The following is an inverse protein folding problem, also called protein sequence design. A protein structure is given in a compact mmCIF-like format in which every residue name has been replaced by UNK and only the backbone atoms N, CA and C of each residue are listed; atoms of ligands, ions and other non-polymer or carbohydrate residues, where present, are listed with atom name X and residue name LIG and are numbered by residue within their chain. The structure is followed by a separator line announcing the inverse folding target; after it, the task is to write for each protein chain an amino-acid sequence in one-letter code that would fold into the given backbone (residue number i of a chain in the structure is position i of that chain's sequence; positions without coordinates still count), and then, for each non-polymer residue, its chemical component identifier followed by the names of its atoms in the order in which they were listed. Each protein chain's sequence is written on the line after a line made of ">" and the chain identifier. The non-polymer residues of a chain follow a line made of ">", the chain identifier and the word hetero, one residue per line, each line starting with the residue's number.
data_IF_083124488796
#
_entry.id   IF_083124488796
#
_cell.length_a   1.000
_cell.length_b   1.000
_cell.length_c   1.000
_cell.angle_alpha   90.00
_cell.angle_beta   90.00
_cell.angle_gamma   90.00
#
_symmetry.space_group_name_H-M   'P 1'
#
loop_
_entity.id
_entity.type
_entity.pdbx_description
1 polymer ?
#
# COMPACT_ATOMS: atom_id res chain seq x y z
N UNK A 1 10.90 -13.11 -11.40
CA UNK A 1 11.63 -12.62 -10.52
C UNK A 1 10.74 -11.69 -9.56
N UNK A 2 10.25 -12.43 -8.46
CA UNK A 2 9.69 -11.63 -7.04
C UNK A 2 10.00 -9.83 -7.32
N UNK A 3 8.65 -8.88 -7.43
CA UNK A 3 9.74 -7.64 -6.91
C UNK A 3 8.92 -7.65 -5.44
N UNK A 4 9.98 -6.97 -4.67
CA UNK A 4 10.13 -7.05 -3.04
C UNK A 4 9.66 -5.60 -2.77
N UNK A 5 9.10 -5.17 -2.23
CA UNK A 5 8.99 -3.84 -1.22
C UNK A 5 8.84 -4.11 0.21
N UNK A 6 9.54 -2.97 0.72
CA UNK A 6 10.24 -2.94 1.90
C UNK A 6 9.15 -2.29 2.94
N UNK A 7 8.99 -2.06 3.69
CA UNK A 7 8.11 -1.31 4.46
C UNK A 7 8.82 -0.91 5.41
N UNK A 8 9.20 0.54 5.55
CA UNK A 8 9.93 1.43 6.26
C UNK A 8 9.24 2.16 7.23
N UNK A 9 9.80 2.03 8.36
CA UNK A 9 9.67 3.15 9.62
C UNK A 9 10.59 3.65 9.63
N UNK A 10 10.45 5.57 9.09
CA UNK A 10 11.10 6.56 8.95
C UNK A 10 12.28 6.26 7.81
N UNK A 11 13.83 6.58 8.12
CA UNK A 11 14.66 6.36 7.70
C UNK A 11 15.44 5.28 7.86
N UNK A 12 15.48 4.73 9.05
CA UNK A 12 16.06 3.72 9.53
C UNK A 12 16.22 2.65 8.44
N UNK A 13 17.48 2.35 8.02
CA UNK A 13 17.99 1.11 7.36
C UNK A 13 17.96 1.07 5.93
N UNK A 14 17.34 2.36 5.48
CA UNK A 14 17.25 2.72 4.06
C UNK A 14 18.68 2.68 3.43
N UNK A 15 19.50 3.43 4.32
CA UNK A 15 21.02 3.28 3.28
C UNK A 15 21.47 1.75 3.14
N UNK A 16 21.38 0.95 4.01
CA UNK A 16 21.41 -0.34 3.73
C UNK A 16 20.99 -1.28 2.76
N UNK A 17 19.56 -0.51 1.98
CA UNK A 17 19.29 -1.34 0.84
C UNK A 17 19.78 -1.00 -0.43
N UNK A 18 19.77 -2.47 -1.13
CA UNK A 18 20.18 -2.29 -2.52
C UNK A 18 18.96 -2.60 -3.80
N UNK A 19 19.02 -1.91 -4.69
CA UNK A 19 18.02 -2.46 -5.82
C UNK A 19 18.04 -3.71 -6.81
N UNK A 20 18.95 -4.37 -6.15
CA UNK A 20 19.19 -6.06 -6.96
C UNK A 20 17.93 -6.78 -5.66
N UNK A 21 17.79 -6.46 -3.96
CA UNK A 21 17.49 -7.16 -2.98
C UNK A 21 15.45 -6.38 -3.23
N UNK A 22 15.82 -5.11 -2.95
CA UNK A 22 14.30 -4.16 -2.92
C UNK A 22 14.30 -3.28 -4.14
N UNK A 23 13.24 -3.78 -4.80
CA UNK A 23 12.86 -2.60 -5.99
C UNK A 23 11.98 -1.29 -5.38
N UNK A 24 10.90 -1.53 -4.10
CA UNK A 24 10.40 -0.23 -3.71
C UNK A 24 10.38 -0.18 -2.32
N UNK A 25 10.34 1.05 -1.57
CA UNK A 25 9.84 1.05 -0.06
C UNK A 25 8.83 1.67 0.13
N UNK A 26 7.58 1.25 0.91
CA UNK A 26 6.69 1.74 1.25
C UNK A 26 7.22 2.65 2.50
N UNK A 27 7.32 4.15 2.26
CA UNK A 27 7.26 4.79 3.16
C UNK A 27 6.18 5.21 4.47
N UNK A 28 6.75 4.82 5.73
CA UNK A 28 5.83 4.99 6.70
C UNK A 28 6.47 5.86 8.09
N UNK A 29 5.66 6.37 8.55
CA UNK A 29 5.65 7.04 10.18
C UNK A 29 4.96 5.48 11.04
N UNK A 30 5.15 5.31 12.01
CA UNK A 30 4.00 4.72 13.19
C UNK A 30 3.58 3.18 13.26
N UNK A 31 4.79 2.55 12.72
CA UNK A 31 4.08 1.13 12.33
C UNK A 31 3.47 0.34 13.23
N UNK A 32 3.47 0.94 14.72
CA UNK A 32 2.30 0.33 16.02
C UNK A 32 1.11 0.37 15.75
N UNK A 33 1.01 1.38 15.09
CA UNK A 33 -0.90 1.40 14.24
C UNK A 33 -0.95 1.05 13.11
N UNK A 34 -0.05 0.52 12.12
CA UNK A 34 0.03 0.11 11.02
C UNK A 34 -0.15 1.20 9.96
N UNK A 35 1.16 1.98 10.61
CA UNK A 35 1.56 3.36 9.57
C UNK A 35 0.82 4.21 9.67
N UNK A 36 1.71 5.39 9.41
CA UNK A 36 0.70 7.08 9.24
C UNK A 36 1.77 7.44 8.18
N UNK A 37 1.13 8.63 7.65
CA UNK A 37 1.66 9.62 7.01
C UNK A 37 3.13 10.07 8.10
N UNK A 38 4.38 10.00 7.51
CA UNK A 38 5.81 10.35 7.69
C UNK A 38 6.20 11.52 7.69
N UNK A 39 6.92 12.45 8.60
CA UNK A 39 6.64 13.77 8.38
C UNK A 39 7.98 14.25 6.93
N UNK A 40 6.88 15.35 6.76
CA UNK A 40 7.92 15.82 5.70
C UNK A 40 9.55 15.73 5.05
N UNK A 41 10.54 16.36 6.56
CA UNK A 41 11.79 15.70 6.54
C UNK A 41 12.16 14.61 6.05
N UNK A 42 10.89 13.64 6.79
CA UNK A 42 11.54 12.15 6.36
C UNK A 42 11.19 11.76 4.97
N UNK A 43 9.96 12.38 4.17
CA UNK A 43 9.54 12.04 2.63
C UNK A 43 10.41 12.63 1.98
N UNK A 44 11.08 13.88 2.51
CA UNK A 44 12.54 14.34 1.69
C UNK A 44 13.48 13.92 1.71
N UNK A 45 14.26 13.42 3.15
CA UNK A 45 15.76 12.75 3.17
C UNK A 45 15.45 11.32 2.51
N UNK A 46 14.62 10.68 2.52
CA UNK A 46 13.94 8.84 1.93
C UNK A 46 13.81 9.33 0.18
N UNK A 47 13.20 10.11 -0.61
CA UNK A 47 12.89 10.17 -1.70
C UNK A 47 14.71 10.28 -2.09
N UNK A 48 15.45 11.21 -1.28
CA UNK A 48 16.91 10.98 -1.85
C UNK A 48 17.96 10.30 -1.35
N UNK A 49 17.35 9.77 -0.68
CA UNK A 49 18.59 7.98 -0.68
C UNK A 49 18.13 7.34 -1.59
N UNK A 50 16.56 6.55 -1.37
CA UNK A 50 16.05 5.83 -2.38
C UNK A 50 16.71 6.06 -4.05
N UNK A 51 15.98 7.12 -4.56
CA UNK A 51 16.55 7.52 -5.67
C UNK A 51 17.99 7.45 -5.95
N UNK A 52 18.90 8.02 -5.51
CA UNK A 52 20.71 7.37 -5.61
C UNK A 52 20.83 6.20 -5.33
N UNK A 53 19.41 5.55 -5.10
CA UNK A 53 20.07 3.69 -5.23
C UNK A 53 19.20 2.98 -6.10
N UNK A 54 18.53 3.69 -7.40
CA UNK A 54 17.17 3.39 -8.21
C UNK A 54 16.49 2.56 -7.21
N UNK A 55 16.17 2.90 -5.98
CA UNK A 55 14.78 2.13 -5.72
C UNK A 55 13.83 3.14 -5.31
N UNK A 56 11.73 2.49 -6.35
CA UNK A 56 11.13 3.87 -6.06
C UNK A 56 10.42 3.90 -4.30
N UNK A 57 10.24 5.00 -4.06
CA UNK A 57 9.24 5.60 -3.05
C UNK A 57 8.01 5.36 -3.01
N UNK A 58 7.08 4.59 -2.56
CA UNK A 58 6.05 4.60 -2.03
C UNK A 58 5.50 5.66 -0.43
N UNK A 59 4.55 6.66 -0.57
CA UNK A 59 4.52 7.63 0.22
C UNK A 59 3.14 7.27 0.86
N UNK A 60 3.27 6.80 2.24
CA UNK A 60 1.80 6.51 3.30
C UNK A 60 1.32 7.68 3.23
N UNK A 61 0.20 8.13 3.01
CA UNK A 61 -1.16 9.23 3.17
C UNK A 61 -2.42 8.49 4.12
N UNK A 62 -2.36 8.53 5.34
CA UNK A 62 -3.27 7.97 6.25
C UNK A 62 -2.71 9.06 8.03
N UNK A 63 -4.14 10.00 8.05
CA UNK A 63 -3.86 10.72 9.20
C UNK A 63 -3.64 10.33 10.47
N UNK A 64 -4.41 9.19 10.74
CA UNK A 64 -4.16 8.68 11.87
C UNK A 64 -4.31 6.70 11.74
N UNK A 65 -4.14 6.50 13.29
CA UNK A 65 -4.06 4.87 12.93
C UNK A 65 -6.08 4.54 13.55
N UNK A 66 -6.32 3.65 13.27
CA UNK A 66 -7.30 3.08 13.83
C UNK A 66 -8.25 2.91 12.52
N UNK A 67 -9.82 3.50 12.07
CA UNK A 67 -10.32 2.92 11.23
C UNK A 67 -10.14 3.77 9.93
N UNK A 68 -10.69 3.68 8.84
CA UNK A 68 -10.41 4.11 7.54
C UNK A 68 -11.18 4.97 7.06
N UNK A 69 -12.82 5.49 7.79
CA UNK A 69 -13.40 6.44 7.43
C UNK A 69 -13.24 7.47 8.21
N UNK A 70 -13.01 8.56 7.44
CA UNK A 70 -12.48 9.49 7.38
C UNK A 70 -13.67 11.13 7.50
N UNK A 71 -13.52 11.83 8.78
CA UNK A 71 -14.46 13.25 8.49
C UNK A 71 -13.76 14.02 7.27
N UNK A 72 -14.55 14.75 7.36
CA UNK A 72 -13.76 16.53 6.40
C UNK A 72 -12.10 16.77 6.44
N UNK A 73 -11.88 17.27 8.11
CA UNK A 73 -10.54 17.61 8.71
C UNK A 73 -9.59 16.60 7.76
N UNK A 74 -10.05 14.97 8.42
CA UNK A 74 -9.01 14.15 7.76
C UNK A 74 -8.54 14.04 6.63
N UNK A 75 -9.67 14.28 5.93
CA UNK A 75 -9.66 14.56 4.27
C UNK A 75 -8.62 15.64 3.76
N UNK A 76 -8.86 17.00 4.75
CA UNK A 76 -8.01 17.94 4.41
C UNK A 76 -6.41 18.02 4.79
N UNK A 77 -6.25 16.98 5.80
CA UNK A 77 -5.12 16.55 6.17
C UNK A 77 -4.40 15.82 4.83
N UNK A 78 -5.03 14.84 4.67
CA UNK A 78 -4.36 13.77 3.79
C UNK A 78 -4.20 14.39 2.34
N UNK A 79 -4.99 15.37 1.62
CA UNK A 79 -5.22 16.65 0.91
C UNK A 79 -4.02 17.41 0.63
N UNK A 80 -3.57 17.89 1.98
CA UNK A 80 -2.31 18.27 2.20
C UNK A 80 -0.70 17.47 1.95
N UNK A 81 -0.85 16.48 2.83
CA UNK A 81 -0.05 15.60 2.81
C UNK A 81 0.59 14.91 1.34
N UNK A 82 -0.68 14.92 0.57
CA UNK A 82 -0.59 14.52 -0.93
C UNK A 82 0.29 15.56 -1.60
N UNK A 83 -0.29 16.48 -1.76
CA UNK A 83 0.34 18.27 -2.52
C UNK A 83 1.98 18.20 -2.22
N UNK A 84 2.41 17.83 -0.32
CA UNK A 84 3.31 17.71 0.01
C UNK A 84 4.03 16.18 -0.65
N UNK A 85 3.86 15.17 -0.73
CA UNK A 85 4.40 14.16 -1.35
C UNK A 85 4.87 13.88 -2.63
N UNK A 86 3.16 14.73 -3.41
CA UNK A 86 3.53 15.34 -4.72
C UNK A 86 4.93 15.96 -5.05
N UNK A 87 5.04 17.13 -4.14
CA UNK A 87 6.26 17.97 -4.05
C UNK A 87 7.77 17.46 -3.94
N UNK A 88 7.36 16.46 -3.11
CA UNK A 88 8.92 16.05 -2.71
C UNK A 88 9.20 14.58 -3.22
N UNK A 89 8.67 14.54 -4.70
CA UNK A 89 9.37 13.49 -5.54
C UNK A 89 8.88 12.11 -5.28
N UNK A 90 8.03 11.85 -4.43
CA UNK A 90 7.54 10.36 -3.83
C UNK A 90 6.83 9.74 -5.45
N UNK A 91 7.10 8.80 -5.62
CA UNK A 91 6.80 8.02 -7.09
C UNK A 91 5.34 7.55 -6.80
N UNK A 92 4.93 6.98 -5.61
CA UNK A 92 3.65 6.55 -5.29
C UNK A 92 3.18 7.12 -4.44
N UNK A 93 1.77 6.80 -4.02
CA UNK A 93 0.89 7.33 -3.06
C UNK A 93 -0.11 5.99 -2.39
N UNK A 94 0.25 5.94 -0.87
CA UNK A 94 -0.54 4.41 -0.43
C UNK A 94 -1.37 5.33 0.43
N UNK A 95 -2.77 4.59 0.01
CA UNK A 95 -4.02 5.17 0.93
C UNK A 95 -5.45 4.29 0.76
N UNK A 96 -6.23 4.28 1.50
CA UNK A 96 -7.28 3.92 1.65
C UNK A 96 -8.73 3.95 2.81
N UNK A 97 -9.67 4.33 2.14
CA UNK A 97 -10.82 5.34 2.46
C UNK A 97 -11.92 4.04 2.29
N UNK A 98 -12.58 3.83 3.44
CA UNK A 98 -14.00 3.23 3.32
C UNK A 98 -15.24 3.75 4.10
N UNK A 99 -16.28 3.80 3.75
CA UNK A 99 -17.27 3.93 4.45
C UNK A 99 -17.91 3.02 5.87
N UNK A 100 -18.59 3.62 6.08
CA UNK A 100 -19.22 2.87 7.89
C UNK A 100 -19.69 1.57 7.54
N UNK A 101 -19.94 1.00 6.57
CA UNK A 101 -20.34 -0.15 5.80
C UNK A 101 -19.33 -0.71 5.31
N UNK A 102 -17.83 -0.44 5.39
CA UNK A 102 -17.01 -1.29 5.38
C UNK A 102 -17.48 -1.39 3.50
N UNK A 103 -17.20 -0.20 2.80
CA UNK A 103 -17.43 -0.62 1.31
C UNK A 103 -16.21 0.75 1.02
N UNK A 104 -16.30 0.63 -0.10
CA UNK A 104 -14.98 1.79 -0.86
C UNK A 104 -15.70 3.34 -0.58
N UNK A 105 -15.20 4.36 -0.07
CA UNK A 105 -15.72 5.88 0.12
C UNK A 105 -14.74 6.29 -1.50
N UNK A 106 -15.81 6.26 -2.22
CA UNK A 106 -15.46 6.40 -3.61
C UNK A 106 -15.66 7.97 -3.94
N UNK A 107 -16.94 8.99 -3.08
CA UNK A 107 -16.89 10.17 -2.79
C UNK A 107 -15.39 10.92 -2.48
N UNK A 108 -14.97 10.21 -1.56
CA UNK A 108 -13.50 10.72 -0.88
C UNK A 108 -12.76 10.41 -1.42
N UNK A 109 -12.46 9.54 -2.17
CA UNK A 109 -11.36 9.29 -2.88
C UNK A 109 -11.10 10.19 -4.65
N UNK A 110 -12.56 9.98 -4.74
CA UNK A 110 -12.62 11.37 -5.81
C UNK A 110 -12.21 12.37 -5.82
N UNK A 111 -12.46 13.23 -4.11
CA UNK A 111 -12.32 14.75 -3.79
C UNK A 111 -11.11 14.53 -3.59
N UNK A 112 -9.66 13.38 -3.69
CA UNK A 112 -7.85 13.98 -3.23
C UNK A 112 -7.43 13.74 -5.09
N UNK A 113 -8.47 12.78 -5.71
CA UNK A 113 -7.95 12.57 -6.74
C UNK A 113 -7.09 13.88 -7.66
N UNK A 114 -7.36 14.77 -7.83
CA UNK A 114 -6.78 16.56 -8.04
C UNK A 114 -5.83 16.52 -7.43
N UNK A 115 -5.35 15.62 -6.16
CA UNK A 115 -3.89 16.64 -5.83
C UNK A 115 -3.02 15.65 -5.70
N UNK A 116 -3.32 14.50 -5.84
CA UNK A 116 -2.30 13.16 -6.40
C UNK A 116 -1.72 13.20 -7.64
N UNK A 117 -1.98 14.39 -8.63
CA UNK A 117 -1.32 14.69 -9.93
C UNK A 117 -0.73 13.59 -11.05
N UNK A 118 -2.13 12.79 -10.72
CA UNK A 118 -1.64 11.73 -11.58
C UNK A 118 -0.29 10.39 -11.47
N UNK A 119 0.12 10.63 -9.78
CA UNK A 119 1.17 9.48 -9.21
C UNK A 119 0.27 8.32 -9.17
N UNK A 120 1.04 7.29 -9.70
CA UNK A 120 0.68 5.87 -9.24
C UNK A 120 -0.02 5.77 -7.84
N UNK A 121 -1.08 5.20 -7.60
CA UNK A 121 -2.05 5.03 -7.03
C UNK A 121 -2.03 3.45 -5.85
N UNK A 122 -1.45 3.02 -4.64
CA UNK A 122 -1.81 1.77 -3.97
C UNK A 122 -3.02 2.02 -2.90
N UNK A 123 -3.98 0.69 -2.96
CA UNK A 123 -4.46 0.69 -2.02
C UNK A 123 -4.49 -0.19 -1.36
N UNK A 124 -4.23 0.40 0.29
CA UNK A 124 -3.58 -0.27 1.30
C UNK A 124 -4.45 -1.58 2.43
N UNK A 125 -4.03 -1.69 2.87
CA UNK A 125 -4.52 -2.91 3.63
C UNK A 125 -6.41 -2.29 4.10
N UNK A 126 -6.66 -1.61 4.19
CA UNK A 126 -8.24 -1.27 4.50
C UNK A 126 -8.92 -1.93 2.90
N UNK A 127 -8.55 -2.71 2.10
CA UNK A 127 -8.97 -3.53 1.47
C UNK A 127 -9.82 -4.84 2.50
N UNK A 128 -8.80 -5.36 3.53
CA UNK A 128 -9.31 -6.54 3.90
C UNK A 128 -10.50 -6.45 4.47
N UNK A 129 -11.00 -5.23 5.14
CA UNK A 129 -11.84 -4.77 5.69
C UNK A 129 -13.06 -4.67 4.85
N UNK A 130 -13.16 -4.42 3.41
CA UNK A 130 -14.32 -4.84 2.90
C UNK A 130 -14.49 -6.57 3.32
N UNK A 131 -16.03 -6.47 3.14
CA UNK A 131 -16.91 -7.74 3.46
C UNK A 131 -16.69 -9.01 1.90
N UNK A 132 -16.21 -10.29 2.07
CA UNK A 132 -15.18 -10.80 1.45
C UNK A 132 -16.38 -10.90 -0.41
N UNK A 133 -17.62 -11.08 -0.11
CA UNK A 133 -18.31 -11.02 -0.56
C UNK A 133 -17.99 -9.74 -2.04
N UNK A 134 -17.86 -8.51 -1.28
CA UNK A 134 -18.14 -7.30 -2.43
C UNK A 134 -16.54 -7.07 -2.82
N UNK A 135 -15.28 -7.63 -1.95
CA UNK A 135 -14.18 -7.33 -2.72
C UNK A 135 -13.97 -7.45 -4.18
N UNK A 136 -14.78 -8.32 -4.87
CA UNK A 136 -14.51 -8.30 -6.29
C UNK A 136 -15.05 -6.90 -7.07
N UNK A 137 -16.32 -6.49 -6.30
CA UNK A 137 -16.45 -5.23 -6.61
C UNK A 137 -15.57 -4.01 -6.27
N UNK A 138 -15.24 -4.32 -5.32
CA UNK A 138 -14.47 -2.71 -5.07
C UNK A 138 -12.82 -3.39 -5.58
N UNK A 139 -12.53 -3.89 -5.76
CA UNK A 139 -11.31 -4.24 -7.28
C UNK A 139 -11.86 -3.81 -8.65
N UNK A 140 -12.69 -4.04 -8.97
CA UNK A 140 -13.25 -3.87 -10.16
C UNK A 140 -13.21 -1.80 -10.29
N UNK A 141 -13.83 -1.09 -8.95
CA UNK A 141 -14.13 0.00 -9.16
C UNK A 141 -12.81 1.05 -8.57
N UNK A 142 -11.72 -0.31 -7.86
CA UNK A 142 -10.34 0.68 -7.85
C UNK A 142 -9.76 0.67 -9.42
N UNK A 143 -9.70 -0.43 -10.29
CA UNK A 143 -9.40 -0.38 -11.22
C UNK A 143 -9.99 0.90 -12.13
N UNK A 144 -10.66 1.00 -12.11
CA UNK A 144 -11.39 2.12 -12.99
C UNK A 144 -11.40 3.35 -12.61
N UNK A 145 -11.20 3.47 -10.96
CA UNK A 145 -10.40 4.94 -10.38
C UNK A 145 -8.85 5.40 -10.28
N UNK A 146 -8.13 4.21 -11.10
CA UNK A 146 -6.42 4.47 -11.81
C UNK A 146 -5.97 3.63 -10.61
N UNK A 147 -6.05 3.19 -9.90
CA UNK A 147 -5.34 2.42 -8.47
C UNK A 147 -4.64 1.42 -9.29
N UNK A 148 -3.10 1.36 -8.97
CA UNK A 148 -2.40 0.56 -9.89
C UNK A 148 -2.17 -0.63 -9.13
N UNK A 149 -2.26 -0.83 -7.77
CA UNK A 149 -2.24 -1.53 -7.06
C UNK A 149 -3.22 -1.71 -6.07
N UNK A 150 -3.49 -2.85 -5.22
CA UNK A 150 -4.15 -3.22 -3.60
C UNK A 150 -2.82 -3.83 -2.47
N UNK A 151 -3.00 -3.48 -1.81
CA UNK A 151 -1.89 -4.22 -1.16
C UNK A 151 -3.11 -4.92 0.23
N UNK A 152 -3.18 -6.53 0.42
CA UNK A 152 -4.12 -7.04 0.88
C UNK A 152 -3.30 -7.97 1.81
N UNK A 153 -3.79 -8.63 2.85
CA UNK A 153 -3.42 -9.96 3.79
C UNK A 153 -4.33 -11.11 2.95
N UNK A 154 -5.62 -10.88 3.20
CA UNK A 154 -6.35 -11.31 2.70
C UNK A 154 -7.60 -11.76 3.81
N UNK A 155 -7.24 -10.56 4.38
CA UNK A 155 -8.09 -11.32 5.95
C UNK A 155 -7.84 -10.00 6.92
N UNK A 156 -8.68 -10.08 7.66
CA UNK A 156 -8.95 -8.98 8.67
C UNK A 156 -7.73 -9.88 9.75
N UNK A 157 -8.23 -10.75 9.96
CA UNK A 157 -7.28 -11.79 11.21
C UNK A 157 -5.99 -11.18 11.34
N UNK A 158 -5.11 -11.87 12.19
CA UNK A 158 -4.19 -11.95 12.15
C UNK A 158 -3.32 -13.05 12.45
N UNK A 159 -3.58 -13.71 11.40
CA UNK A 159 -3.66 -14.84 11.46
C UNK A 159 -1.96 -15.40 9.98
N UNK A 160 -1.60 -16.47 10.14
CA UNK A 160 -0.45 -16.55 8.92
C UNK A 160 -1.13 -16.60 7.53
N UNK A 161 -0.58 -15.73 6.68
CA UNK A 161 -1.22 -15.18 5.51
C UNK A 161 -0.87 -16.26 4.44
N UNK A 162 -0.27 -17.18 4.69
CA UNK A 162 -0.25 -18.82 3.88
C UNK A 162 -1.78 -19.48 3.81
N UNK A 163 -2.69 -18.74 4.84
CA UNK A 163 -3.67 -19.77 5.13
C UNK A 163 -4.80 -18.98 4.27
N UNK A 164 -4.48 -17.43 3.92
CA UNK A 164 -5.15 -16.85 3.10
C UNK A 164 -5.19 -17.21 1.54
N UNK A 165 -3.81 -17.70 1.04
CA UNK A 165 -3.20 -17.92 -0.22
C UNK A 165 -4.63 -18.41 -1.33
N UNK A 166 -5.40 -19.31 -0.39
CA UNK A 166 -6.75 -19.43 -1.77
C UNK A 166 -7.27 -18.50 -2.42
N UNK A 167 -7.77 -17.69 -1.04
CA UNK A 167 -8.28 -15.96 -1.33
C UNK A 167 -7.99 -14.62 -2.14
N UNK A 168 -6.67 -14.92 -2.28
CA UNK A 168 -5.62 -14.09 -2.77
C UNK A 168 -5.28 -14.56 -3.57
N UNK A 169 -5.73 -16.22 -4.11
CA UNK A 169 -5.67 -16.41 -5.57
C UNK A 169 -6.31 -16.47 -6.34
N UNK A 170 -7.75 -16.24 -5.84
CA UNK A 170 -9.30 -16.32 -6.46
C UNK A 170 -8.89 -14.77 -6.99
N UNK A 171 -8.41 -13.70 -5.83
CA UNK A 171 -8.63 -12.16 -6.23
C UNK A 171 -7.61 -11.55 -7.35
N UNK A 172 -6.11 -12.11 -7.31
CA UNK A 172 -5.66 -12.08 -8.19
C UNK A 172 -5.74 -12.72 -9.99
N UNK A 173 -6.43 -14.08 -9.55
CA UNK A 173 -6.99 -14.32 -11.10
C UNK A 173 -8.18 -13.79 -11.56
N UNK A 174 -9.39 -13.08 -10.48
CA UNK A 174 -9.89 -11.98 -10.96
C UNK A 174 -9.66 -10.72 -11.54
N UNK A 175 -8.57 -10.17 -10.61
CA UNK A 175 -8.17 -8.99 -11.56
C UNK A 175 -7.56 -9.06 -12.84
N UNK A 176 -6.86 -10.17 -12.87
CA UNK A 176 -6.31 -10.55 -14.69
C UNK A 176 -5.77 -9.32 -15.12
N UNK A 177 -4.50 -8.78 -13.99
CA UNK A 177 -3.81 -7.93 -14.78
C UNK A 177 -4.14 -6.47 -14.92
N UNK A 178 -5.64 -6.08 -14.78
CA UNK A 178 -6.12 -4.87 -14.34
C UNK A 178 -5.50 -4.18 -13.17
N UNK A 179 -5.24 -4.75 -12.62
CA UNK A 179 -4.23 -3.92 -11.26
C UNK A 179 -4.12 -4.79 -10.22
N UNK A 180 -2.73 -5.29 -10.09
CA UNK A 180 -1.58 -5.63 -9.50
C UNK A 180 -2.14 -5.77 -7.84
N UNK A 181 -2.19 -7.60 -7.26
CA UNK A 181 -2.10 -7.63 -6.24
C UNK A 181 -0.69 -7.75 -5.45
N UNK A 182 -0.69 -6.86 -4.42
CA UNK A 182 1.22 -7.41 -3.47
C UNK A 182 0.11 -7.86 -1.72
N UNK A 183 0.71 -8.75 -1.97
CA UNK A 183 0.78 -10.12 -0.89
C UNK A 183 0.82 -9.25 0.15
N UNK A 184 0.31 -8.73 1.80
CA UNK A 184 1.41 -8.42 2.85
C UNK A 184 0.79 -8.78 3.99
N UNK A 185 1.68 -8.22 5.28
CA UNK A 185 1.22 -8.33 6.22
C UNK A 185 1.63 -9.98 7.22
N UNK A 186 2.76 -10.30 7.44
CA UNK A 186 3.49 -11.37 7.95
C UNK A 186 4.14 -11.86 6.84
N UNK A 187 4.47 -11.98 5.45
CA UNK A 187 5.07 -11.93 4.81
C UNK A 187 6.75 -11.55 4.86
N UNK A 188 7.89 -12.34 5.22
CA UNK A 188 9.03 -12.74 5.39
C UNK A 188 9.98 -13.32 3.72
N UNK A 189 11.33 -12.96 4.35
CA UNK A 189 12.30 -13.41 3.13
C UNK A 189 12.08 -15.31 3.27
N UNK A 190 11.68 -15.69 3.97
CA UNK A 190 11.57 -16.82 4.41
C UNK A 190 10.10 -17.64 3.66
N UNK A 191 8.94 -16.53 3.36
CA UNK A 191 7.86 -17.23 3.24
C UNK A 191 7.19 -16.76 1.79
N UNK A 192 8.14 -15.72 1.51
CA UNK A 192 6.90 -15.22 -0.41
C UNK A 192 7.31 -15.57 -1.01
N UNK A 193 8.38 -16.66 -1.38
CA UNK A 193 8.85 -18.01 -2.29
C UNK A 193 7.41 -18.66 -2.42
N UNK A 194 6.75 -19.56 -1.59
CA UNK A 194 6.11 -20.00 -1.08
C UNK A 194 4.53 -19.35 -1.66
N UNK A 195 4.21 -18.10 -1.23
CA UNK A 195 2.80 -17.58 -0.79
C UNK A 195 2.68 -16.98 -2.38
N UNK A 196 4.21 -16.58 -3.08
CA UNK A 196 3.52 -15.97 -4.32
C UNK A 196 3.07 -17.13 -5.48
N UNK A 197 4.18 -18.73 -5.13
CA UNK A 197 4.01 -19.90 -5.90
C UNK A 197 2.43 -20.42 -5.50
N UNK A 198 1.93 -20.09 -4.69
CA UNK A 198 0.06 -20.57 -4.25
C UNK A 198 -0.77 -19.26 -5.02
N UNK A 199 -0.41 -18.22 -4.79
CA UNK A 199 -1.19 -16.79 -5.36
C UNK A 199 -1.40 -16.53 -6.74
N UNK A 200 0.36 -16.80 -7.13
CA UNK A 200 0.45 -16.10 -8.52
C UNK A 200 1.02 -14.85 -8.87
N UNK A 201 0.91 -14.14 -7.55
CA UNK A 201 1.03 -12.81 -7.44
C UNK A 201 2.72 -13.16 -7.69
N UNK A 202 3.15 -11.64 -7.82
CA UNK A 202 4.95 -11.45 -9.00
C UNK A 202 5.15 -10.23 -7.73
N UNK A 203 5.01 -9.83 -7.16
CA UNK A 203 4.84 -8.57 -5.69
C UNK A 203 4.69 -8.66 -4.29
N UNK A 204 5.29 -8.42 -3.55
CA UNK A 204 4.94 -8.85 -1.95
C UNK A 204 5.67 -7.62 -0.91
N UNK A 205 5.01 -7.67 -0.13
CA UNK A 205 4.97 -6.49 0.62
C UNK A 205 5.85 -7.17 2.59
N UNK A 206 6.71 -6.29 2.83
CA UNK A 206 6.76 -6.62 4.45
C UNK A 206 7.83 -5.96 5.24
N UNK A 207 8.04 -5.64 5.83
CA UNK A 207 9.06 -5.52 6.92
C UNK A 207 10.31 -6.08 7.11
N UNK A 208 10.06 -7.94 6.85
CA UNK A 208 11.15 -8.58 7.24
C UNK A 208 11.36 -9.06 5.50
N UNK A 209 11.23 -8.67 4.49
CA UNK A 209 10.76 -9.27 3.69
C UNK A 209 12.25 -9.80 2.63
N UNK A 210 14.09 -8.51 3.46
CA UNK A 210 15.17 -8.64 3.44
C UNK A 210 15.61 -9.33 4.56
#
# INVERSE_FOLDING_TARGET
>A
MILKEFCAENITGLQTLDSQSVTRVELCDNLAVGGTTPSYGVIKEAAKILHEKDISLATMIRPRGGSFVYNDLELKIMEEDILQAVALESDSLVLGMLTKDNELDTEAIEQLMPATQGLPLVFHMAFDRIPKEKQKVALDQLSELGFTRILLHGSVQKNDILANADWIKTLHTYADGRIELVPGGGVTAENYQELCRLTGCQSVHGTRII
#
